data_IF_963500353153
#
_entry.id   IF_963500353153
#
_cell.length_a   1.000
_cell.length_b   1.000
_cell.length_c   1.000
_cell.angle_alpha   90.00
_cell.angle_beta   90.00
_cell.angle_gamma   90.00
#
_symmetry.space_group_name_H-M   'P 1'
#
loop_
_entity.id
_entity.type
_entity.pdbx_description
1 polymer ?
#
# COMPACT_ATOMS: atom_id res chain seq x y z
N UNK A 1 -5.62 14.85 3.29
CA UNK A 1 -6.01 14.56 2.66
C UNK A 1 -7.25 14.25 2.80
N UNK A 2 -7.20 12.49 3.28
CA UNK A 2 -8.34 12.20 3.92
C UNK A 2 -9.53 13.01 4.38
N UNK A 3 -8.89 13.58 5.08
CA UNK A 3 -10.07 14.22 6.07
C UNK A 3 -10.22 15.83 6.18
N UNK A 4 -9.72 16.35 5.07
CA UNK A 4 -10.12 17.49 4.05
C UNK A 4 -11.85 17.92 4.11
N UNK A 5 -12.49 18.60 4.24
CA UNK A 5 -13.78 18.29 3.95
C UNK A 5 -14.11 18.72 2.91
N UNK A 6 -13.96 19.44 1.81
CA UNK A 6 -13.98 19.31 0.59
C UNK A 6 -14.18 17.74 -0.06
N UNK A 7 -12.96 16.93 -0.08
CA UNK A 7 -12.75 15.59 0.25
C UNK A 7 -14.20 14.65 0.73
N UNK A 8 -14.26 14.95 1.87
CA UNK A 8 -14.92 14.13 2.83
C UNK A 8 -16.22 14.13 2.41
N UNK A 9 -16.62 15.23 1.47
CA UNK A 9 -17.96 15.54 1.15
C UNK A 9 -17.98 14.75 -0.14
N UNK A 10 -17.08 15.05 -1.28
CA UNK A 10 -17.23 14.30 -2.30
C UNK A 10 -16.38 12.68 -2.39
N UNK A 11 -15.69 12.35 -1.56
CA UNK A 11 -15.39 10.85 -1.31
C UNK A 11 -15.84 10.57 0.24
N UNK A 12 -17.11 10.27 0.72
CA UNK A 12 -17.34 9.93 1.69
C UNK A 12 -17.06 8.53 2.00
N UNK A 13 -16.22 8.30 3.50
CA UNK A 13 -15.41 6.95 3.48
C UNK A 13 -15.26 6.73 4.99
N UNK A 14 -15.51 6.00 5.46
CA UNK A 14 -14.54 5.50 6.89
C UNK A 14 -13.10 5.27 6.50
N UNK A 15 -12.23 6.20 7.46
CA UNK A 15 -11.00 6.29 7.44
C UNK A 15 -10.25 5.48 8.38
N UNK A 16 -9.85 4.45 8.11
CA UNK A 16 -8.69 3.72 9.26
C UNK A 16 -7.20 3.66 9.59
N UNK A 17 -7.07 4.84 10.80
CA UNK A 17 -5.72 5.03 10.42
C UNK A 17 -5.05 4.37 12.00
N UNK A 18 -4.77 2.66 11.59
CA UNK A 18 -3.72 1.82 12.46
C UNK A 18 -2.55 2.54 13.17
N UNK A 19 -2.36 2.70 14.24
CA UNK A 19 -0.52 3.34 15.03
C UNK A 19 0.11 2.04 15.17
N UNK A 20 1.39 1.66 13.93
CA UNK A 20 1.85 0.36 15.03
C UNK A 20 2.86 0.78 16.06
N UNK A 21 3.20 0.10 16.93
CA UNK A 21 3.35 0.17 18.05
C UNK A 21 5.03 0.57 18.50
N UNK A 22 5.73 1.22 19.03
CA UNK A 22 6.97 0.95 18.50
C UNK A 22 8.14 -0.17 18.65
N UNK A 23 7.78 -1.05 19.24
CA UNK A 23 8.57 -2.20 19.18
C UNK A 23 8.20 -3.24 18.39
N UNK A 24 7.12 -2.76 17.08
CA UNK A 24 6.89 -3.46 16.19
C UNK A 24 7.46 -2.94 15.10
N UNK A 25 6.39 -4.09 13.89
CA UNK A 25 7.16 -3.82 12.52
C UNK A 25 5.82 -4.17 11.50
N UNK A 26 5.21 -3.64 11.13
CA UNK A 26 3.81 -3.80 10.09
C UNK A 26 3.91 -5.28 9.52
N UNK A 27 5.18 -5.55 8.67
CA UNK A 27 4.72 -7.12 7.54
C UNK A 27 5.66 -7.72 7.89
N UNK A 28 6.80 -7.39 8.67
CA UNK A 28 7.70 -8.32 9.25
C UNK A 28 7.94 -8.37 10.55
N UNK A 29 8.32 -9.14 11.04
CA UNK A 29 8.78 -10.12 12.84
C UNK A 29 9.54 -8.69 13.34
N UNK A 30 10.32 -7.71 12.67
CA UNK A 30 11.34 -7.16 12.85
C UNK A 30 11.71 -6.27 11.66
N UNK A 31 12.00 -4.94 12.18
CA UNK A 31 12.97 -4.02 10.37
C UNK A 31 13.74 -5.03 10.12
N UNK A 32 13.31 -5.07 8.69
CA UNK A 32 14.57 -6.22 7.76
C UNK A 32 16.25 -5.45 7.76
N UNK A 33 17.41 -6.13 7.55
CA UNK A 33 18.45 -5.50 8.12
C UNK A 33 19.46 -4.87 6.48
N UNK A 34 18.39 -5.05 5.47
CA UNK A 34 18.13 -4.54 4.21
C UNK A 34 16.69 -4.13 3.80
N UNK A 35 17.05 -3.24 2.71
CA UNK A 35 15.57 -3.04 2.04
C UNK A 35 15.48 -3.44 0.37
N UNK A 36 16.72 -4.19 0.35
CA UNK A 36 16.93 -4.83 -1.47
C UNK A 36 16.02 -6.04 -1.63
N UNK A 37 14.83 -5.06 -2.96
CA UNK A 37 13.83 -6.23 -3.12
C UNK A 37 14.03 -7.61 -3.27
N UNK A 38 14.90 -8.31 -3.51
CA UNK A 38 15.51 -9.90 -3.00
C UNK A 38 15.83 -10.37 -2.23
N UNK A 39 16.38 -9.72 -1.41
CA UNK A 39 16.80 -9.87 -0.03
C UNK A 39 15.45 -9.84 0.75
N UNK A 40 14.28 -9.23 0.60
CA UNK A 40 12.90 -8.98 1.33
C UNK A 40 12.24 -10.28 1.79
N UNK A 41 12.01 -10.53 2.80
CA UNK A 41 11.60 -11.58 3.24
C UNK A 41 10.34 -12.28 2.65
N UNK A 42 10.05 -13.68 1.99
CA UNK A 42 8.97 -14.72 1.73
C UNK A 42 8.55 -15.36 2.67
N UNK A 43 7.32 -15.73 2.37
CA UNK A 43 6.60 -17.14 3.23
C UNK A 43 6.64 -16.87 4.67
N UNK A 44 6.64 -15.98 5.30
CA UNK A 44 6.86 -15.56 6.36
C UNK A 44 5.08 -15.77 6.59
N UNK A 45 4.46 -16.13 8.05
CA UNK A 45 3.47 -15.46 8.87
C UNK A 45 3.21 -13.84 8.86
N UNK A 46 1.71 -13.62 8.90
CA UNK A 46 1.09 -12.69 8.96
C UNK A 46 1.22 -11.75 10.33
N UNK A 47 2.59 -10.99 10.89
CA UNK A 47 2.40 -10.37 12.15
C UNK A 47 1.13 -10.44 13.27
N UNK A 48 1.12 -10.63 14.16
CA UNK A 48 0.36 -10.37 15.15
C UNK A 48 -0.51 -9.01 14.99
N UNK A 49 0.57 -7.98 14.77
CA UNK A 49 0.00 -6.71 14.70
C UNK A 49 -0.84 -6.55 13.32
N UNK A 50 -0.23 -6.66 12.28
CA UNK A 50 -0.77 -6.74 10.56
C UNK A 50 -2.35 -7.81 10.58
N UNK A 51 -2.27 -8.47 11.54
CA UNK A 51 -3.48 -9.42 11.57
C UNK A 51 -4.74 -8.19 12.57
N UNK A 52 -4.45 -7.70 13.66
CA UNK A 52 -4.94 -6.85 13.85
C UNK A 52 -5.79 -6.05 13.39
N UNK A 53 -4.56 -5.24 12.53
CA UNK A 53 -5.41 -4.42 11.54
C UNK A 53 -6.56 -5.06 10.73
N UNK A 54 -5.99 -6.27 10.04
CA UNK A 54 -7.43 -7.12 9.16
C UNK A 54 -8.71 -7.51 10.12
N UNK A 55 -8.39 -7.51 11.33
CA UNK A 55 -9.37 -8.13 11.92
C UNK A 55 -10.43 -7.08 12.41
N UNK A 56 -9.63 -5.64 12.47
CA UNK A 56 -10.07 -4.37 13.18
C UNK A 56 -11.17 -4.01 11.38
N UNK A 57 -10.35 -3.88 10.05
CA UNK A 57 -11.16 -3.87 9.09
C UNK A 57 -12.49 -4.47 8.63
N UNK A 58 -11.97 -5.82 8.95
CA UNK A 58 -13.43 -6.91 8.87
C UNK A 58 -14.84 -6.59 9.85
N UNK A 59 -14.39 -5.91 11.01
CA UNK A 59 -15.65 -5.03 11.77
C UNK A 59 -16.42 -4.21 11.12
N UNK A 60 -15.43 -3.32 10.46
CA UNK A 60 -16.17 -2.26 9.39
C UNK A 60 -16.89 -2.68 8.22
N UNK A 61 -15.97 -3.77 7.48
CA UNK A 61 -16.74 -4.93 6.16
C UNK A 61 -18.35 -5.48 6.72
N UNK A 62 -18.66 -5.38 7.93
CA UNK A 62 -19.89 -6.48 8.08
C UNK A 62 -20.69 -4.92 8.25
N UNK A 63 -20.49 -3.84 8.41
CA UNK A 63 -21.35 -2.26 8.18
C UNK A 63 -22.15 -2.43 7.17
N UNK A 64 -23.24 -2.24 7.14
CA UNK A 64 -24.49 -2.71 5.98
C UNK A 64 -24.00 -0.89 5.02
N UNK A 65 -23.46 0.23 5.41
CA UNK A 65 -23.11 1.28 5.13
C UNK A 65 -22.14 1.06 4.24
N UNK A 66 -21.07 -0.01 4.14
CA UNK A 66 -19.86 -0.17 3.47
C UNK A 66 -19.96 -1.12 2.48
N UNK A 67 -19.43 -0.23 1.28
CA UNK A 67 -19.54 -0.86 -0.20
C UNK A 67 -17.69 -1.98 -0.38
N UNK A 68 -17.79 -3.22 -0.43
CA UNK A 68 -16.93 -4.03 -0.32
C UNK A 68 -16.19 -4.32 -1.22
N UNK A 69 -16.74 -3.59 -2.65
CA UNK A 69 -16.08 -3.36 -3.86
C UNK A 69 -15.10 -2.08 -4.02
N UNK A 70 -15.35 -1.08 -2.86
CA UNK A 70 -14.34 -0.02 -2.84
C UNK A 70 -13.38 0.06 -1.36
N UNK A 71 -12.97 -0.74 -1.20
CA UNK A 71 -11.96 -0.97 -0.41
C UNK A 71 -10.46 -0.94 -0.69
N UNK A 72 -10.06 -0.17 0.07
CA UNK A 72 -8.21 0.65 -0.27
C UNK A 72 -7.30 0.52 0.70
N UNK A 73 -6.80 0.44 0.53
CA UNK A 73 -5.17 0.42 1.30
C UNK A 73 -4.09 1.36 0.52
N UNK A 74 -3.65 2.15 2.04
CA UNK A 74 -2.12 3.40 1.58
C UNK A 74 -1.46 3.21 2.59
N UNK A 75 -0.40 3.30 2.27
CA UNK A 75 0.54 3.35 3.32
C UNK A 75 1.88 4.07 2.71
N UNK A 76 3.05 4.45 4.05
CA UNK A 76 3.77 5.13 3.25
C UNK A 76 5.15 4.12 4.33
N UNK A 77 6.81 4.05 3.38
CA UNK A 77 7.20 3.46 3.87
C UNK A 77 7.18 2.06 4.43
N UNK A 78 7.52 1.57 6.35
CA UNK A 78 6.66 0.84 6.74
C UNK A 78 5.35 0.21 6.29
N UNK A 79 4.55 1.12 6.13
CA UNK A 79 3.17 1.27 5.88
C UNK A 79 3.14 1.10 4.63
N UNK A 80 4.13 1.22 3.86
CA UNK A 80 3.72 1.04 2.00
C UNK A 80 4.36 -0.55 2.24
N UNK A 81 4.98 -0.67 2.61
CA UNK A 81 5.24 -2.37 2.82
C UNK A 81 4.10 -3.27 3.48
N UNK A 82 3.74 -2.87 4.24
CA UNK A 82 2.33 -3.35 5.11
C UNK A 82 1.21 -3.63 3.66
N UNK A 83 1.06 -2.30 3.07
CA UNK A 83 0.42 -2.12 1.56
C UNK A 83 0.36 -3.36 0.81
N UNK A 84 1.52 -3.77 0.95
CA UNK A 84 1.96 -4.98 -0.17
C UNK A 84 1.83 -6.07 0.25
N UNK A 85 1.72 -6.17 1.82
CA UNK A 85 2.19 -7.62 2.32
C UNK A 85 0.24 -7.69 2.36
N UNK A 86 -0.64 -6.79 2.77
CA UNK A 86 -1.83 -6.71 2.73
C UNK A 86 -2.56 -7.04 1.58
N UNK A 87 -2.29 -6.66 0.77
CA UNK A 87 -2.59 -6.63 -0.78
C UNK A 87 -2.34 -8.38 -1.25
N UNK A 88 -1.19 -8.66 -0.78
CA UNK A 88 -0.73 -10.12 -1.12
C UNK A 88 -1.63 -10.63 -0.59
N UNK A 89 -1.83 -10.69 0.58
CA UNK A 89 -2.78 -12.75 1.51
C UNK A 89 -4.08 -12.06 1.28
N UNK A 90 -4.75 -10.77 1.37
CA UNK A 90 -5.78 -10.79 1.06
C UNK A 90 -6.43 -9.90 -0.12
N UNK A 91 -6.21 -10.42 -1.23
CA UNK A 91 -6.31 -10.09 -2.83
C UNK A 91 -7.89 -9.81 -3.26
N UNK A 92 -8.50 -10.13 -2.37
CA UNK A 92 -10.10 -10.10 -2.39
C UNK A 92 -10.78 -9.20 -1.73
N UNK A 93 -9.64 -8.78 -0.83
CA UNK A 93 -9.99 -7.63 -0.05
C UNK A 93 -10.39 -5.81 -0.52
N UNK A 94 -9.07 -5.90 -1.24
CA UNK A 94 -8.82 -4.71 -1.87
C UNK A 94 -9.02 -4.24 -3.01
N UNK A 95 -9.72 -3.30 -3.21
CA UNK A 95 -10.28 -3.00 -5.06
C UNK A 95 -8.45 -1.76 -5.29
N UNK A 96 -8.03 -1.54 -4.89
CA UNK A 96 -6.68 -0.65 -4.62
C UNK A 96 -5.47 -0.57 -3.61
N UNK A 97 -4.57 -0.39 -3.95
CA UNK A 97 -3.20 -0.32 -3.29
C UNK A 97 -2.16 0.53 -3.40
N UNK A 98 -1.94 1.27 -2.43
CA UNK A 98 -1.35 2.58 -2.84
C UNK A 98 0.16 2.59 -1.52
N UNK A 99 1.02 1.56 -2.55
CA UNK A 99 2.58 1.99 -1.70
C UNK A 99 2.88 3.30 -1.62
N UNK A 100 3.51 3.58 -0.84
CA UNK A 100 4.40 4.75 -1.44
C UNK A 100 5.96 4.90 -0.72
N UNK A 101 6.60 5.02 -1.03
CA UNK A 101 8.66 4.82 -0.26
C UNK A 101 8.63 3.40 0.63
N UNK A 102 7.74 2.45 -0.14
CA UNK A 102 7.91 1.16 -0.09
C UNK A 102 8.88 0.39 -0.17
N UNK A 103 8.76 -1.17 -0.14
CA UNK A 103 9.83 -2.58 -0.84
C UNK A 103 8.63 -3.28 -0.45
N UNK A 104 8.91 -4.63 -1.82
CA UNK A 104 8.65 -6.08 -1.01
C UNK A 104 9.24 -6.63 -2.15
N UNK A 105 9.50 -8.09 -1.58
CA UNK A 105 10.55 -9.22 -2.82
C UNK A 105 9.09 -9.32 -3.70
N UNK A 106 9.47 -9.15 -5.50
CA UNK A 106 8.53 -9.36 -6.28
C UNK A 106 8.19 -10.48 -6.49
N UNK A 107 8.81 -11.58 -5.65
CA UNK A 107 8.10 -13.05 -6.19
C UNK A 107 6.91 -13.44 -5.38
N UNK A 108 6.73 -12.33 -4.35
CA UNK A 108 5.23 -12.36 -4.04
C UNK A 108 3.97 -11.77 -4.54
N UNK A 109 4.29 -11.07 -5.67
CA UNK A 109 3.16 -10.06 -6.04
C UNK A 109 2.76 -11.06 -6.72
N UNK A 110 2.56 -12.35 -7.38
CA UNK A 110 1.88 -12.72 -8.27
C UNK A 110 0.45 -13.14 -8.03
N UNK A 111 0.19 -13.44 -5.89
CA UNK A 111 -1.00 -13.73 -5.73
C UNK A 111 -1.94 -11.85 -5.10
N UNK A 112 -1.24 -11.00 -5.71
CA UNK A 112 -1.90 -9.45 -6.10
C UNK A 112 -2.57 -9.09 -7.23
N UNK A 113 -2.41 -9.53 -8.02
CA UNK A 113 -2.57 -9.18 -9.59
C UNK A 113 -4.06 -8.69 -9.64
N UNK A 114 -5.27 -9.47 -8.82
CA UNK A 114 -6.52 -8.33 -9.11
C UNK A 114 -6.52 -7.48 -8.60
N UNK A 115 -5.70 -6.87 -7.44
CA UNK A 115 -5.60 -5.55 -6.85
C UNK A 115 -5.62 -4.50 -8.16
N UNK A 116 -5.60 -3.02 -7.88
CA UNK A 116 -5.36 -2.05 -8.80
C UNK A 116 -4.29 -1.44 -7.86
N UNK A 117 -2.74 -1.35 -8.41
CA UNK A 117 -1.78 -0.70 -8.13
C UNK A 117 -1.26 0.82 -7.96
N UNK A 118 -0.98 2.08 -7.28
CA UNK A 118 -0.65 2.74 -7.85
C UNK A 118 0.39 3.06 -6.78
N UNK A 119 2.12 3.00 -7.71
CA UNK A 119 3.03 2.82 -6.41
C UNK A 119 3.67 4.58 -6.68
N UNK A 120 4.24 5.28 -5.00
CA UNK A 120 4.59 6.14 -5.35
C UNK A 120 6.49 5.93 -4.97
N UNK A 121 7.41 6.92 -5.36
CA UNK A 121 8.81 6.61 -4.51
C UNK A 121 9.16 8.08 -5.23
N UNK A 122 10.40 8.56 -4.30
CA UNK A 122 11.25 9.52 -4.60
C UNK A 122 12.82 9.18 -4.86
N UNK A 123 13.64 9.02 -6.25
CA UNK A 123 14.70 8.57 -6.85
C UNK A 123 15.36 8.79 -6.22
N UNK A 124 15.62 10.00 -4.80
CA UNK A 124 16.60 10.40 -4.27
C UNK A 124 16.37 9.77 -2.83
N UNK A 125 15.84 8.40 -2.97
CA UNK A 125 15.55 7.87 -1.37
C UNK A 125 16.81 7.26 -0.76
N UNK A 126 17.11 7.75 0.51
CA UNK A 126 18.27 7.44 0.89
C UNK A 126 17.90 6.34 2.21
N UNK A 127 16.68 5.79 2.66
CA UNK A 127 16.40 5.05 3.76
C UNK A 127 15.61 3.88 3.24
N UNK A 128 15.40 3.56 2.03
CA UNK A 128 14.28 2.51 1.31
C UNK A 128 14.37 2.99 -0.40
N UNK A 129 15.57 2.31 -0.80
CA UNK A 129 16.19 1.97 -1.98
C UNK A 129 14.81 2.44 -2.57
N UNK A 130 14.68 3.05 -3.88
CA UNK A 130 13.83 3.29 -4.95
C UNK A 130 13.51 1.84 -5.83
N UNK A 131 14.50 1.37 -5.95
CA UNK A 131 14.90 0.18 -6.72
C UNK A 131 13.77 -1.05 -6.48
N UNK A 132 13.13 -0.81 -5.25
CA UNK A 132 11.93 -1.82 -4.53
C UNK A 132 10.78 -1.14 -5.26
N UNK A 133 10.03 -0.02 -5.47
CA UNK A 133 8.93 0.26 -5.80
C UNK A 133 9.35 -0.36 -7.76
N UNK A 134 10.79 0.19 -8.43
CA UNK A 134 11.02 -0.14 -9.94
C UNK A 134 10.47 -1.52 -9.89
N UNK A 135 10.93 -2.33 -9.47
CA UNK A 135 10.75 -4.11 -8.96
C UNK A 135 9.69 -4.55 -9.44
N UNK A 136 8.86 -3.81 -8.34
CA UNK A 136 7.61 -4.17 -7.71
C UNK A 136 6.56 -3.89 -9.13
N UNK A 137 6.75 -2.40 -9.55
CA UNK A 137 6.11 -2.34 -10.87
C UNK A 137 6.47 -3.14 -11.72
N UNK A 138 7.67 -3.49 -12.60
CA UNK A 138 8.30 -4.50 -13.53
C UNK A 138 7.40 -5.73 -13.20
N UNK A 139 7.58 -6.18 -12.38
CA UNK A 139 7.17 -7.35 -11.65
C UNK A 139 5.78 -7.21 -11.86
N UNK A 140 5.23 -6.97 -11.41
CA UNK A 140 3.11 -6.36 -11.71
C UNK A 140 2.61 -6.10 -13.02
N UNK A 141 3.69 -5.23 -13.92
CA UNK A 141 3.35 -5.67 -15.13
C UNK A 141 3.66 -6.84 -15.86
N UNK A 142 4.83 -7.40 -15.47
CA UNK A 142 4.78 -8.62 -16.18
C UNK A 142 3.86 -9.79 -15.81
N UNK A 143 3.33 -9.88 -14.61
CA UNK A 143 2.09 -10.68 -14.60
C UNK A 143 0.92 -10.12 -14.92
N UNK A 144 0.52 -9.12 -15.66
CA UNK A 144 -0.63 -8.51 -16.24
C UNK A 144 -1.05 -7.47 -14.97
N UNK A 145 -0.85 -7.30 -14.32
CA UNK A 145 -1.92 -6.42 -12.93
C UNK A 145 -1.83 -5.22 -13.44
N UNK A 146 -3.21 -4.77 -13.17
CA UNK A 146 -3.53 -3.14 -13.46
C UNK A 146 -3.01 -1.66 -12.30
N UNK A 147 -0.86 -1.95 -12.82
CA UNK A 147 -0.41 -0.97 -11.96
C UNK A 147 -0.27 0.30 -13.03
N UNK A 148 0.33 1.28 -12.00
CA UNK A 148 0.70 2.98 -12.04
C UNK A 148 2.16 3.21 -11.68
N UNK A 149 3.04 3.64 -11.52
CA UNK A 149 4.39 3.84 -11.22
C UNK A 149 4.62 5.58 -11.25
N UNK A 150 4.74 6.13 -10.35
CA UNK A 150 4.93 7.78 -10.17
C UNK A 150 6.59 7.66 -9.23
N UNK A 151 7.75 8.23 -9.92
CA UNK A 151 9.08 8.70 -9.36
C UNK A 151 8.91 9.54 -9.48
N UNK A 152 9.62 10.51 -8.51
CA UNK A 152 9.68 11.72 -8.14
C UNK A 152 10.94 12.79 -8.28
N UNK A 153 11.08 13.01 -8.94
CA UNK A 153 12.68 13.19 -9.15
C UNK A 153 13.16 14.46 -7.92
N UNK A 154 14.82 14.11 -7.52
CA UNK A 154 15.52 14.86 -6.72
C UNK A 154 14.41 14.34 -5.18
N UNK A 155 13.55 13.50 -5.01
CA UNK A 155 12.85 13.94 -4.00
C UNK A 155 13.29 12.65 -2.79
N UNK A 156 13.60 12.72 -1.97
CA UNK A 156 13.93 11.72 -0.67
C UNK A 156 13.38 10.85 -0.01
N UNK A 157 13.40 10.36 0.93
CA UNK A 157 12.04 9.38 1.45
C UNK A 157 11.03 9.97 1.96
N UNK A 158 11.02 11.40 2.04
CA UNK A 158 9.44 12.49 2.32
C UNK A 158 8.83 12.61 1.35
N UNK A 159 8.51 11.68 0.07
CA UNK A 159 7.81 11.25 -1.02
C UNK A 159 6.10 11.24 -1.12
N UNK A 160 5.85 10.85 0.44
CA UNK A 160 4.68 11.00 0.38
C UNK A 160 3.99 12.50 0.58
N UNK A 161 4.76 13.31 0.46
CA UNK A 161 4.50 14.84 0.70
C UNK A 161 4.12 15.29 -1.36
N UNK A 162 4.63 15.21 -1.82
CA UNK A 162 4.14 14.49 -3.00
C UNK A 162 2.95 13.78 -3.76
N UNK A 163 2.92 12.77 -3.49
CA UNK A 163 2.48 11.53 -3.71
C UNK A 163 1.28 11.93 -3.17
N UNK A 164 0.68 12.15 -1.69
CA UNK A 164 -0.66 13.25 -1.44
C UNK A 164 -1.13 14.02 -2.39
N UNK A 165 -0.17 14.85 -2.79
CA UNK A 165 -0.50 16.18 -3.73
C UNK A 165 -1.03 15.96 -4.98
N UNK A 166 -0.69 14.78 -5.24
CA UNK A 166 -0.56 14.18 -6.78
C UNK A 166 -1.86 14.12 -7.04
N UNK A 167 -1.91 15.17 -8.42
CA UNK A 167 -3.36 15.50 -8.80
C UNK A 167 -4.41 13.77 -9.71
N UNK A 168 -5.14 14.03 -9.10
CA UNK A 168 -6.01 13.05 -9.74
C UNK A 168 -6.29 11.66 -8.49
N UNK A 169 -5.08 11.78 -7.58
CA UNK A 169 -5.33 10.96 -6.17
C UNK A 169 -6.24 10.03 -6.17
N UNK A 170 -7.15 11.07 -5.56
CA UNK A 170 -8.42 10.94 -4.58
C UNK A 170 -9.51 10.28 -6.17
N UNK A 171 -9.58 11.10 -6.77
CA UNK A 171 -10.66 10.34 -8.21
C UNK A 171 -9.92 8.86 -8.89
N UNK A 172 -8.64 8.80 -8.41
CA UNK A 172 -8.32 7.41 -9.10
C UNK A 172 -8.45 6.32 -8.34
N UNK A 173 -8.27 6.66 -6.69
CA UNK A 173 -8.74 5.65 -5.37
C UNK A 173 -10.23 5.52 -5.15
N UNK A 174 -10.95 6.50 -5.42
CA UNK A 174 -12.07 5.71 -5.74
C UNK A 174 -13.17 5.63 -6.56
N UNK A 175 -12.82 5.67 -7.54
CA UNK A 175 -12.57 5.12 -8.98
C UNK A 175 -12.57 4.03 -8.86
N UNK A 176 -11.90 3.12 -8.28
CA UNK A 176 -10.94 1.91 -8.12
C UNK A 176 -12.41 1.15 -7.33
N UNK A 177 -12.58 -0.28 -7.94
CA UNK A 177 -13.36 -0.98 -7.82
C UNK A 177 -12.99 -2.66 -7.99
N UNK A 178 -13.41 -3.37 -6.85
CA UNK A 178 -13.11 -4.86 -7.38
C UNK A 178 -13.31 -5.43 -8.94
N UNK A 179 -12.77 -6.10 -9.42
CA UNK A 179 -12.68 -7.09 -10.33
C UNK A 179 -13.81 -8.46 -10.15
#
# INVERSE_FOLDING_TARGET
MFLNPVNREKYPAFVLVPQCPEKDYWAYASRPSSFVPSEMPVGQDITPILRAVKELLDTYLDLPSVDRDRVYVVGLSMGGMATYDLAIRFPDTFAAAVPICGTVNPGRLADAVSVRFRIFHGDADNVVPVEGSREAYKALKKLGAEVEYVEFPGCNHGSWNPAFNYPGFMEWLFASRKK
#
